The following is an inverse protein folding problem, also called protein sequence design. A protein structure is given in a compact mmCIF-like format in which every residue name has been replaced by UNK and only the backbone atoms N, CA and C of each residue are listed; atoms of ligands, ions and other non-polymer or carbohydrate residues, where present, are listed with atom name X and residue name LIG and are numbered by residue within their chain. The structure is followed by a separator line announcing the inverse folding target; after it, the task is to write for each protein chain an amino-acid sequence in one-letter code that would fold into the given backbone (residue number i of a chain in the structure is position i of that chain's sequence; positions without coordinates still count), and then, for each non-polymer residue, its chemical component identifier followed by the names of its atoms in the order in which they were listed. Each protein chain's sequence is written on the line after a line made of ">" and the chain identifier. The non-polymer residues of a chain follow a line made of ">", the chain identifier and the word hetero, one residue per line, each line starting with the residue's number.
data_IF_506844781574
#
_entry.id   IF_506844781574
#
_cell.length_a   1.000
_cell.length_b   1.000
_cell.length_c   1.000
_cell.angle_alpha   90.00
_cell.angle_beta   90.00
_cell.angle_gamma   90.00
#
_symmetry.space_group_name_H-M   'P 1'
#
loop_
_entity.id
_entity.type
_entity.pdbx_description
1 polymer ?
#
# COMPACT_ATOMS: atom_id res chain seq x y z
N UNK A 1 -12.51 2.00 -12.17
CA UNK A 1 -12.42 3.38 -11.86
C UNK A 1 -11.30 4.16 -12.35
N UNK A 2 -12.27 4.96 -13.45
CA UNK A 2 -11.27 6.07 -14.03
C UNK A 2 -9.98 6.98 -13.46
N UNK A 3 -9.10 7.40 -13.40
CA UNK A 3 -8.35 8.24 -12.54
C UNK A 3 -9.19 9.31 -12.15
N UNK A 4 -9.76 10.17 -12.85
CA UNK A 4 -10.73 11.14 -12.63
C UNK A 4 -11.84 10.79 -11.72
N UNK A 5 -12.51 9.72 -11.95
CA UNK A 5 -13.34 8.97 -10.84
C UNK A 5 -12.70 9.07 -9.17
N UNK A 6 -11.51 8.16 -9.62
CA UNK A 6 -10.34 7.97 -8.19
C UNK A 6 -10.28 9.66 -7.64
N UNK A 7 -9.44 10.13 -8.28
CA UNK A 7 -9.49 11.65 -7.54
C UNK A 7 -10.53 12.61 -7.04
N UNK A 8 -11.92 12.42 -7.66
CA UNK A 8 -13.01 12.96 -7.84
C UNK A 8 -13.25 12.29 -6.21
N UNK A 9 -13.63 11.12 -6.09
CA UNK A 9 -13.56 9.84 -4.69
C UNK A 9 -13.12 10.86 -3.36
N UNK A 10 -11.51 10.77 -3.56
CA UNK A 10 -11.22 11.24 -2.85
C UNK A 10 -11.26 12.34 -2.56
N UNK A 11 -11.59 13.84 -3.12
CA UNK A 11 -11.66 14.74 -2.84
C UNK A 11 -12.78 14.76 -1.81
N UNK A 12 -14.44 14.35 -2.44
CA UNK A 12 -15.40 14.36 -1.77
C UNK A 12 -15.56 13.79 -0.54
N UNK A 13 -14.45 12.43 -0.47
CA UNK A 13 -14.07 11.48 0.94
C UNK A 13 -13.56 12.11 2.08
N UNK A 14 -12.64 13.13 1.54
CA UNK A 14 -11.57 13.23 2.66
C UNK A 14 -11.14 14.94 2.86
N UNK A 15 -11.44 15.57 1.92
CA UNK A 15 -11.07 17.11 1.83
C UNK A 15 -11.63 17.57 2.93
N UNK A 16 -12.89 17.47 3.51
CA UNK A 16 -13.74 18.20 4.90
C UNK A 16 -13.25 17.47 6.06
N UNK A 17 -12.27 16.43 5.91
CA UNK A 17 -11.50 15.45 7.17
C UNK A 17 -10.92 16.26 7.79
N UNK A 18 -10.86 16.11 9.40
CA UNK A 18 -10.11 16.76 10.17
C UNK A 18 -8.43 15.58 9.98
N UNK A 19 -7.81 16.70 10.27
CA UNK A 19 -6.00 15.45 9.90
C UNK A 19 -5.92 14.73 11.50
N UNK A 20 -5.53 13.76 11.68
CA UNK A 20 -5.08 13.42 12.62
C UNK A 20 -3.52 13.12 12.88
N UNK A 21 -3.12 14.13 13.81
CA UNK A 21 -2.02 14.52 14.16
C UNK A 21 -1.68 13.35 15.26
N UNK A 22 -0.52 13.07 15.34
CA UNK A 22 0.40 11.97 16.28
C UNK A 22 0.05 12.79 17.27
N UNK A 23 0.10 12.74 18.93
CA UNK A 23 -0.49 13.15 19.11
C UNK A 23 -0.52 12.73 21.21
N UNK A 24 0.26 13.29 22.05
CA UNK A 24 -0.42 12.73 23.28
C UNK A 24 -1.40 12.53 23.68
N UNK A 25 -2.28 11.40 23.49
CA UNK A 25 -3.94 11.93 23.92
C UNK A 25 -4.69 10.34 22.60
N UNK A 26 -3.63 10.42 21.72
CA UNK A 26 -4.41 9.19 20.60
C UNK A 26 -4.18 7.75 21.34
N UNK A 27 -5.51 7.09 21.56
CA UNK A 27 -5.41 5.93 22.53
C UNK A 27 -4.47 5.02 21.33
N UNK A 28 -3.91 3.85 21.94
CA UNK A 28 -3.02 2.76 20.96
C UNK A 28 -3.81 1.95 20.28
N UNK A 29 -5.37 1.95 20.51
CA UNK A 29 -6.09 1.02 19.30
C UNK A 29 -6.41 2.17 18.15
N UNK A 30 -6.06 3.71 18.21
CA UNK A 30 -5.90 4.06 16.85
C UNK A 30 -4.94 4.79 16.32
N UNK A 31 -3.27 4.74 17.09
CA UNK A 31 -2.58 5.29 16.48
C UNK A 31 -1.87 4.71 15.00
N UNK A 32 -2.60 3.30 14.49
CA UNK A 32 -2.37 3.23 13.04
C UNK A 32 -2.96 3.72 12.08
N UNK A 33 -4.21 4.75 12.71
CA UNK A 33 -5.16 5.49 11.63
C UNK A 33 -4.50 6.28 11.48
N UNK A 34 -3.50 7.06 11.93
CA UNK A 34 -2.83 8.69 11.95
C UNK A 34 -2.63 8.73 10.69
N UNK A 35 -2.90 9.89 10.37
CA UNK A 35 -2.51 10.47 8.82
C UNK A 35 -2.74 12.14 8.58
N UNK A 36 -1.13 12.68 8.57
CA UNK A 36 -1.04 14.08 8.61
C UNK A 36 -1.95 14.55 7.49
N UNK A 37 -2.15 14.33 6.61
CA UNK A 37 -3.01 15.06 5.71
C UNK A 37 -3.96 13.91 4.78
N UNK A 38 -5.01 14.15 5.11
CA UNK A 38 -6.11 13.17 5.17
C UNK A 38 -6.25 13.23 3.45
N UNK A 39 -6.94 13.90 2.78
CA UNK A 39 -6.92 14.28 1.27
C UNK A 39 -5.16 13.96 1.18
N UNK A 40 -4.19 14.59 1.10
CA UNK A 40 -2.94 13.89 0.62
C UNK A 40 -2.45 12.73 0.88
N UNK A 41 -3.36 11.72 1.62
CA UNK A 41 -3.17 10.54 2.08
C UNK A 41 -3.79 9.69 0.70
N UNK A 42 -4.98 10.07 0.70
CA UNK A 42 -6.13 9.61 -0.54
C UNK A 42 -5.20 9.62 -1.89
N UNK A 43 -4.72 10.79 -2.19
CA UNK A 43 -4.46 11.14 -3.69
C UNK A 43 -2.96 10.22 -3.55
N UNK A 44 -2.27 10.33 -2.36
CA UNK A 44 -1.41 9.70 -2.38
C UNK A 44 -0.92 7.98 -3.06
N UNK A 45 -1.97 7.09 -2.34
CA UNK A 45 -2.80 6.25 -2.91
C UNK A 45 -2.92 5.84 -4.08
N UNK A 46 -3.47 6.68 -4.72
CA UNK A 46 -4.15 6.94 -6.34
C UNK A 46 -2.70 7.19 -6.63
N UNK A 47 -1.64 7.90 -6.72
CA UNK A 47 -0.29 8.16 -7.41
C UNK A 47 0.35 6.51 -7.54
N UNK A 48 0.32 6.24 -6.22
CA UNK A 48 1.12 5.41 -5.87
C UNK A 48 0.34 3.46 -6.81
N UNK A 49 -0.80 3.18 -6.79
CA UNK A 49 -1.26 2.52 -7.63
C UNK A 49 -1.20 2.69 -8.93
N UNK A 50 -1.22 3.82 -9.70
CA UNK A 50 -1.09 4.31 -10.80
C UNK A 50 0.99 4.03 -11.04
N UNK A 51 1.07 4.12 -10.51
CA UNK A 51 3.29 3.65 -10.50
C UNK A 51 2.89 2.22 -10.53
N UNK A 52 2.50 1.67 -9.68
CA UNK A 52 2.65 0.49 -9.83
C UNK A 52 2.19 -0.42 -10.53
N UNK A 53 0.90 -0.13 -11.08
CA UNK A 53 -0.09 -0.31 -12.06
C UNK A 53 0.86 -0.57 -13.35
N UNK A 54 1.11 0.57 -14.21
CA UNK A 54 2.10 1.29 -14.82
C UNK A 54 3.41 0.39 -14.77
N UNK A 55 4.22 0.05 -13.86
CA UNK A 55 5.73 -0.61 -13.34
C UNK A 55 5.84 -1.86 -12.87
N UNK A 56 4.84 -2.36 -12.36
CA UNK A 56 5.37 -3.43 -11.46
C UNK A 56 5.52 -4.19 -13.00
N UNK A 57 4.34 -4.67 -14.13
CA UNK A 57 4.66 -5.27 -15.15
C UNK A 57 6.01 -5.17 -16.10
N UNK A 58 6.74 -3.76 -15.70
CA UNK A 58 8.09 -3.78 -17.04
C UNK A 58 9.08 -3.37 -16.05
N UNK A 59 8.90 -3.49 -14.75
CA UNK A 59 10.47 -3.17 -14.18
C UNK A 59 10.01 -3.87 -12.23
N UNK A 60 9.16 -4.24 -11.90
CA UNK A 60 8.56 -4.92 -10.64
C UNK A 60 8.97 -3.60 -9.91
N UNK A 61 8.90 -1.98 -9.67
CA UNK A 61 8.66 -0.87 -9.39
C UNK A 61 7.52 -1.01 -8.07
N UNK A 62 8.09 -0.87 -6.76
CA UNK A 62 7.00 -0.85 -5.86
C UNK A 62 6.53 0.28 -5.25
N UNK A 63 5.56 1.00 -4.12
CA UNK A 63 5.05 1.92 -3.58
C UNK A 63 4.93 1.11 -2.04
N UNK A 64 5.92 1.68 -1.24
CA UNK A 64 5.52 0.90 0.35
C UNK A 64 5.19 2.21 0.95
N UNK A 65 3.97 1.86 1.41
CA UNK A 65 3.55 3.04 2.49
C UNK A 65 4.29 3.26 3.63
N UNK A 66 4.42 3.90 4.32
CA UNK A 66 5.07 4.15 5.54
C UNK A 66 4.59 4.93 6.59
N UNK A 67 4.41 4.48 7.89
CA UNK A 67 4.15 4.76 8.87
C UNK A 67 5.00 5.39 9.61
N UNK A 68 5.17 6.55 10.44
CA UNK A 68 6.25 6.81 11.00
C UNK A 68 5.34 7.33 12.59
N UNK A 69 6.24 7.03 13.62
CA UNK A 69 5.65 7.26 14.88
C UNK A 69 5.25 8.50 15.67
N UNK A 70 5.39 9.45 14.66
CA UNK A 70 5.37 11.18 15.36
C UNK A 70 4.83 11.39 14.61
N UNK A 71 4.27 10.56 12.88
CA UNK A 71 3.87 11.60 12.18
C UNK A 71 2.57 11.11 11.07
N UNK A 72 2.46 9.62 11.58
CA UNK A 72 1.58 8.94 11.20
C UNK A 72 1.91 8.33 9.31
N UNK A 73 0.99 7.55 8.69
CA UNK A 73 1.43 7.14 7.21
C UNK A 73 1.47 8.86 6.10
N UNK A 74 2.60 9.31 6.46
CA UNK A 74 3.64 10.19 5.98
C UNK A 74 4.08 10.41 5.10
N UNK A 75 4.60 9.17 4.05
CA UNK A 75 4.93 9.24 2.72
C UNK A 75 4.70 7.22 2.56
N UNK A 76 4.86 7.51 0.83
CA UNK A 76 5.29 5.84 0.36
C UNK A 76 6.82 6.29 -0.47
N UNK A 77 7.78 4.59 -0.24
CA UNK A 77 8.89 5.25 -0.47
C UNK A 77 8.32 4.28 -1.83
N UNK A 78 8.73 4.61 -2.94
CA UNK A 78 9.09 4.09 -4.38
C UNK A 78 10.52 3.66 -4.44
N UNK A 79 10.63 2.17 -4.88
CA UNK A 79 11.83 1.32 -4.88
C UNK A 79 11.51 -0.15 -5.42
N UNK A 80 12.39 -1.00 -6.26
CA UNK A 80 12.48 -2.17 -6.41
C UNK A 80 12.03 -2.82 -5.57
N UNK A 81 11.32 -4.05 -5.85
CA UNK A 81 11.43 -5.41 -4.64
C UNK A 81 12.40 -6.33 -4.78
N UNK A 82 13.16 -5.78 -4.05
CA UNK A 82 15.03 -6.65 -3.52
C UNK A 82 14.99 -7.77 -3.01
N UNK A 83 14.35 -8.53 -3.55
CA UNK A 83 13.88 -10.07 -3.44
C UNK A 83 15.06 -11.08 -3.87
N UNK A 84 15.87 -10.92 -5.13
CA UNK A 84 17.06 -11.14 -5.82
C UNK A 84 18.13 -10.28 -5.77
N UNK A 85 19.30 -11.25 -6.07
CA UNK A 85 20.36 -11.04 -5.86
C UNK A 85 20.67 -10.06 -6.96
N UNK A 86 20.59 -9.71 -8.16
CA UNK A 86 20.89 -8.19 -8.87
C UNK A 86 20.04 -6.81 -8.42
N UNK A 87 19.60 -7.28 -7.05
CA UNK A 87 18.81 -6.02 -6.61
C UNK A 87 18.95 -5.58 -4.95
N UNK A 88 20.26 -6.51 -4.23
CA UNK A 88 19.91 -6.62 -2.90
C UNK A 88 20.54 -5.34 -2.44
N UNK A 89 21.32 -4.57 -3.05
CA UNK A 89 21.71 -3.84 -2.15
C UNK A 89 21.32 -2.46 -2.76
N UNK A 90 20.27 -2.53 -3.49
CA UNK A 90 19.23 -1.24 -4.34
C UNK A 90 18.78 -0.79 -2.60
N UNK A 91 18.87 1.13 -2.56
CA UNK A 91 18.12 1.63 -1.22
C UNK A 91 16.74 1.60 -1.23
N UNK A 92 16.01 1.71 -0.23
CA UNK A 92 14.58 1.68 -0.08
C UNK A 92 14.05 2.89 -0.33
N UNK A 93 14.56 3.84 -1.26
CA UNK A 93 14.01 4.76 -1.86
C UNK A 93 14.82 5.28 -3.03
N UNK A 94 15.47 4.44 -3.58
CA UNK A 94 16.52 4.33 -5.19
C UNK A 94 15.53 4.94 -6.02
N UNK A 95 14.14 5.11 -6.22
CA UNK A 95 13.33 5.66 -7.37
C UNK A 95 12.88 6.66 -6.82
N UNK A 96 12.56 7.04 -5.43
CA UNK A 96 11.86 8.46 -5.13
C UNK A 96 10.73 8.10 -3.94
N UNK A 97 10.20 9.38 -3.23
CA UNK A 97 9.46 8.79 -2.31
C UNK A 97 8.16 9.84 -2.30
N UNK A 98 6.91 9.52 -2.37
CA UNK A 98 5.39 10.28 -2.01
C UNK A 98 5.29 11.01 -1.04
N UNK A 99 5.51 11.89 -1.10
CA UNK A 99 4.96 12.54 0.60
C UNK A 99 3.35 12.91 0.61
N UNK A 100 2.81 12.65 1.57
CA UNK A 100 1.57 12.85 2.16
C UNK A 100 1.02 14.17 2.28
N UNK A 101 2.17 15.19 2.86
CA UNK A 101 2.59 16.75 4.07
C UNK A 101 2.81 17.50 2.89
N UNK A 102 2.24 18.83 3.64
CA UNK A 102 3.00 19.84 3.03
C UNK A 102 2.27 20.77 1.97
N UNK A 103 2.41 21.68 1.64
CA UNK A 103 2.17 22.21 0.65
C UNK A 103 1.68 22.05 -0.83
N UNK A 104 0.07 22.25 -1.10
CA UNK A 104 -0.11 21.02 -2.32
C UNK A 104 0.26 19.63 -2.20
N UNK A 105 0.34 18.48 -1.49
CA UNK A 105 0.41 17.09 -1.23
C UNK A 105 -0.50 16.24 -2.27
N UNK A 106 -0.15 15.25 -2.62
CA UNK A 106 1.08 14.75 -2.55
C UNK A 106 2.00 15.28 -3.17
N UNK A 107 3.27 14.87 -2.68
CA UNK A 107 4.15 15.29 -3.67
C UNK A 107 5.29 14.60 -3.99
N UNK A 108 5.79 14.16 -4.87
CA UNK A 108 6.39 12.91 -5.69
C UNK A 108 7.80 14.18 -5.69
N UNK A 109 9.22 13.41 -4.87
CA UNK A 109 10.55 13.67 -4.94
C UNK A 109 10.81 12.52 -5.60
N UNK A 110 11.37 12.46 -6.88
CA UNK A 110 12.07 11.44 -7.87
C UNK A 110 13.52 11.99 -6.74
N UNK A 111 14.29 10.37 -6.54
CA UNK A 111 15.78 10.47 -6.34
C UNK A 111 17.14 11.21 -6.58
N UNK A 112 16.84 11.97 -7.75
CA UNK A 112 17.91 12.82 -8.78
C UNK A 112 17.54 14.19 -7.94
N UNK A 113 16.59 14.71 -7.57
CA UNK A 113 16.20 15.58 -6.77
C UNK A 113 15.06 16.41 -7.29
N UNK A 114 14.46 15.77 -8.60
CA UNK A 114 13.34 16.69 -8.89
C UNK A 114 12.04 16.66 -8.27
N UNK A 115 11.24 17.74 -7.49
CA UNK A 115 10.28 17.78 -6.93
C UNK A 115 9.34 18.01 -7.62
N UNK A 116 7.91 17.26 -7.51
CA UNK A 116 6.75 17.66 -8.39
C UNK A 116 5.35 17.47 -7.31
N UNK A 117 4.78 18.77 -6.94
CA UNK A 117 3.80 18.95 -6.10
C UNK A 117 2.56 18.37 -6.94
N UNK A 118 1.65 17.81 -6.09
CA UNK A 118 0.46 17.08 -7.36
C UNK A 118 -0.95 17.34 -6.65
N UNK A 119 -1.29 18.18 -5.52
CA UNK A 119 -2.17 18.02 -5.10
C UNK A 119 -3.26 19.07 -6.35
N UNK A 120 -2.83 20.26 -6.36
CA UNK A 120 -3.60 20.76 -7.22
C UNK A 120 -3.78 21.15 -8.67
N UNK A 121 -2.66 19.83 -9.58
CA UNK A 121 -2.61 19.15 -10.67
C UNK A 121 -3.59 17.99 -10.83
N UNK A 122 -3.59 17.42 -10.02
CA UNK A 122 -4.32 15.96 -9.61
C UNK A 122 -6.38 16.56 -9.44
N UNK A 123 -6.41 16.95 -9.14
CA UNK A 123 -7.76 18.35 -9.04
C UNK A 123 -7.90 18.79 -10.38
N UNK A 124 -7.51 19.62 -10.72
CA UNK A 124 -7.58 20.28 -12.20
C UNK A 124 -7.48 19.51 -13.50
N UNK A 125 -6.38 18.46 -13.46
CA UNK A 125 -6.02 17.93 -14.53
C UNK A 125 -5.08 16.57 -13.83
N UNK A 126 -6.08 15.27 -13.69
CA UNK A 126 -6.02 14.43 -13.21
C UNK A 126 -4.91 13.53 -14.36
N UNK A 127 -5.24 13.12 -15.49
CA UNK A 127 -4.22 12.64 -16.44
C UNK A 127 -3.32 13.09 -16.92
N UNK A 128 -3.00 14.42 -17.05
CA UNK A 128 -1.65 15.01 -16.88
C UNK A 128 -0.44 14.81 -15.35
N UNK A 129 -1.34 14.60 -14.32
CA UNK A 129 -0.23 14.41 -13.44
C UNK A 129 0.02 13.43 -13.23
N UNK A 130 -0.70 12.15 -13.66
CA UNK A 130 -0.34 10.89 -13.50
C UNK A 130 1.00 10.88 -14.51
N UNK A 131 0.46 11.45 -16.15
CA UNK A 131 1.57 11.30 -16.95
C UNK A 131 2.84 12.14 -16.76
N UNK A 132 2.76 13.28 -15.72
CA UNK A 132 4.08 13.39 -15.07
C UNK A 132 4.76 12.87 -14.74
N UNK A 133 4.27 11.97 -13.79
CA UNK A 133 4.75 11.35 -12.56
C UNK A 133 5.30 9.97 -13.30
N UNK A 134 4.63 9.30 -13.76
CA UNK A 134 5.09 8.29 -14.97
C UNK A 134 6.64 8.37 -15.62
N UNK A 135 6.29 9.74 -16.29
CA UNK A 135 7.77 10.42 -17.31
C UNK A 135 8.70 10.09 -16.18
N UNK A 136 8.93 10.84 -15.49
CA UNK A 136 9.68 10.86 -14.11
C UNK A 136 10.42 10.08 -13.53
N UNK A 137 9.77 8.73 -13.20
CA UNK A 137 10.27 7.53 -13.14
C UNK A 137 10.90 6.54 -14.49
N UNK A 138 12.13 6.82 -14.37
CA UNK A 138 12.89 6.11 -15.50
C UNK A 138 12.39 4.69 -15.76
N UNK A 139 12.26 4.46 -16.89
CA UNK A 139 11.68 2.52 -17.98
C UNK A 139 12.74 2.22 -17.08
N UNK A 140 12.87 1.57 -16.07
CA UNK A 140 13.99 1.11 -15.44
C UNK A 140 13.88 -0.78 -15.26
N UNK A 141 13.83 -1.23 -16.64
CA UNK A 141 13.77 -2.67 -17.11
C UNK A 141 14.58 -3.60 -15.68
N UNK A 142 14.01 -4.83 -15.18
CA UNK A 142 14.85 -5.87 -14.65
C UNK A 142 15.85 -5.68 -15.25
N UNK A 143 17.08 -5.86 -14.13
CA UNK A 143 18.61 -6.20 -14.06
C UNK A 143 19.05 -7.45 -15.49
N UNK A 144 19.67 -7.54 -15.73
CA UNK A 144 20.38 -9.11 -16.43
C UNK A 144 20.68 -9.93 -15.17
N UNK A 145 20.56 -10.69 -15.45
CA UNK A 145 20.73 -11.80 -14.49
C UNK A 145 19.38 -13.06 -14.27
N UNK A 146 19.80 -13.69 -13.13
CA UNK A 146 18.52 -15.16 -12.24
C UNK A 146 17.62 -14.42 -11.76
N UNK A 147 16.12 -14.72 -12.25
CA UNK A 147 15.44 -13.63 -11.53
C UNK A 147 14.05 -15.14 -11.40
N UNK A 148 14.58 -16.37 -10.66
CA UNK A 148 13.73 -17.59 -11.37
C UNK A 148 13.03 -17.54 -9.83
N UNK A 149 13.94 -16.96 -8.16
CA UNK A 149 13.63 -16.93 -7.33
C UNK A 149 13.07 -15.18 -7.13
N UNK A 150 12.95 -14.41 -7.72
CA UNK A 150 12.49 -12.93 -7.65
C UNK A 150 10.70 -13.26 -7.55
N UNK A 151 11.07 -12.19 -6.53
CA UNK A 151 9.25 -12.28 -6.32
C UNK A 151 8.41 -11.51 -7.30
N UNK A 152 8.62 -11.08 -8.22
CA UNK A 152 8.45 -10.39 -9.24
C UNK A 152 7.28 -10.93 -9.86
N UNK A 153 8.27 -11.89 -10.51
CA UNK A 153 7.79 -13.28 -11.02
C UNK A 153 5.98 -13.88 -10.39
N UNK A 154 6.41 -14.46 -9.03
CA UNK A 154 5.44 -14.99 -8.44
C UNK A 154 4.24 -13.59 -7.91
N UNK A 155 4.08 -12.45 -8.16
CA UNK A 155 2.99 -11.62 -7.87
C UNK A 155 2.61 -10.77 -8.84
N UNK A 156 2.51 -11.79 -9.90
CA UNK A 156 1.83 -10.80 -10.97
C UNK A 156 0.24 -9.90 -10.69
N UNK A 157 0.00 -10.98 -9.36
CA UNK A 157 -1.68 -10.46 -9.11
C UNK A 157 -1.15 -9.25 -8.37
N UNK A 158 -0.11 -8.34 -7.70
CA UNK A 158 0.09 -7.26 -7.00
C UNK A 158 -0.81 -6.28 -7.25
N UNK A 159 -0.56 -5.48 -8.67
CA UNK A 159 -0.92 -4.44 -9.14
C UNK A 159 -2.46 -4.79 -9.11
N UNK A 160 -3.17 -5.86 -8.88
CA UNK A 160 -4.41 -5.93 -8.97
C UNK A 160 -5.07 -5.85 -7.15
N UNK A 161 -4.41 -6.02 -6.29
CA UNK A 161 -4.68 -6.46 -4.96
C UNK A 161 -3.85 -4.44 -4.07
N UNK A 162 -3.23 -4.20 -5.07
CA UNK A 162 -2.36 -2.78 -4.29
C UNK A 162 -3.33 -1.83 -5.14
N UNK A 163 -4.08 -2.03 -6.21
CA UNK A 163 -5.30 -1.28 -7.17
C UNK A 163 -6.61 -1.26 -6.48
N UNK A 164 -7.02 -2.78 -5.79
CA UNK A 164 -8.41 -2.77 -5.20
C UNK A 164 -7.95 -1.75 -3.57
N UNK A 165 -6.90 -2.31 -2.78
CA UNK A 165 -7.04 -2.00 -1.89
C UNK A 165 -6.66 0.08 -2.04
N UNK A 166 -6.35 0.98 -2.72
CA UNK A 166 -6.31 2.20 -3.16
C UNK A 166 -7.73 2.08 -3.45
N UNK A 167 -8.60 1.89 -3.98
CA UNK A 167 -10.09 1.70 -4.38
C UNK A 167 -10.72 2.06 -3.11
N UNK A 168 -10.24 1.06 -1.86
CA UNK A 168 -10.94 0.88 -0.82
C UNK A 168 -10.59 2.13 0.13
N UNK A 169 -9.16 2.29 0.14
CA UNK A 169 -8.67 3.23 0.81
C UNK A 169 -9.98 4.71 0.14
N UNK A 170 -10.34 5.13 -0.83
CA UNK A 170 -10.90 6.40 -1.51
C UNK A 170 -12.25 6.15 -0.86
N UNK A 171 -12.84 4.53 -0.92
CA UNK A 171 -14.39 4.36 -0.67
C UNK A 171 -14.67 4.64 0.95
N UNK A 172 -13.42 4.07 2.07
CA UNK A 172 -13.73 4.08 3.44
C UNK A 172 -12.58 5.20 3.91
N UNK A 173 -12.89 6.67 4.63
CA UNK A 173 -11.54 6.88 5.04
C UNK A 173 -10.80 6.52 6.42
N UNK A 174 -11.56 5.83 7.19
CA UNK A 174 -11.52 5.06 8.06
C UNK A 174 -10.07 3.52 7.79
N UNK A 175 -10.18 3.44 6.94
CA UNK A 175 -9.29 1.78 6.33
C UNK A 175 -8.38 2.42 6.21
N UNK A 176 -7.18 1.69 6.52
CA UNK A 176 -5.90 1.40 6.21
C UNK A 176 -4.99 0.74 5.71
N UNK A 177 -4.41 0.48 4.40
CA UNK A 177 -3.43 -0.67 4.01
C UNK A 177 -2.33 -0.21 4.25
N UNK A 178 -2.01 -1.11 4.93
CA UNK A 178 -0.54 -1.35 5.26
C UNK A 178 0.01 -2.50 4.28
N UNK A 179 1.86 -2.55 4.91
CA UNK A 179 2.48 -3.22 4.26
C UNK A 179 3.32 -4.42 4.90
N UNK A 180 2.79 -5.59 5.63
CA UNK A 180 3.12 -6.40 6.99
C UNK A 180 4.96 -7.02 5.83
N UNK A 181 6.36 -6.54 7.02
CA UNK A 181 7.33 -7.70 6.92
C UNK A 181 7.42 -7.99 7.33
N UNK A 182 7.33 -9.51 6.55
CA UNK A 182 7.62 -10.94 7.22
C UNK A 182 9.01 -11.49 6.40
N UNK A 183 9.99 -11.25 7.05
CA UNK A 183 11.29 -12.13 7.17
C UNK A 183 11.75 -12.81 8.45
N UNK A 184 10.69 -13.39 9.02
CA UNK A 184 11.51 -14.71 10.09
C UNK A 184 10.76 -15.38 10.09
N UNK A 185 11.01 -16.49 10.55
CA UNK A 185 10.49 -18.24 10.77
C UNK A 185 9.54 -18.24 11.66
N UNK A 186 9.27 -17.33 12.73
CA UNK A 186 8.20 -17.36 13.76
C UNK A 186 7.00 -16.34 13.96
N UNK A 187 6.04 -16.68 13.98
CA UNK A 187 4.81 -16.01 14.00
C UNK A 187 4.77 -15.22 14.74
N UNK A 188 4.32 -14.03 15.16
CA UNK A 188 4.02 -13.28 16.10
C UNK A 188 2.58 -13.27 16.43
N UNK A 189 1.82 -13.84 18.19
CA UNK A 189 0.83 -13.26 18.66
C UNK A 189 0.79 -11.66 18.87
N UNK A 190 0.00 -10.61 18.47
CA UNK A 190 -0.24 -9.64 19.44
C UNK A 190 0.14 -8.73 19.69
N UNK A 191 1.24 -8.25 19.03
CA UNK A 191 1.48 -6.39 19.36
C UNK A 191 2.31 -5.66 18.29
N UNK A 192 1.81 -4.46 18.02
CA UNK A 192 2.56 -3.64 16.90
C UNK A 192 3.52 -3.68 16.27
N UNK A 193 3.52 -3.77 14.62
CA UNK A 193 4.50 -3.55 13.73
C UNK A 193 4.91 -2.67 13.85
N UNK A 194 6.59 -2.68 14.12
CA UNK A 194 7.24 -1.68 14.00
C UNK A 194 7.69 -1.29 13.01
N UNK A 195 6.51 -0.60 11.53
CA UNK A 195 7.29 0.06 10.69
C UNK A 195 8.37 1.33 10.73
N UNK A 196 9.36 0.87 11.96
CA UNK A 196 10.20 2.03 11.76
C UNK A 196 11.37 1.21 10.80
N UNK A 197 11.32 2.09 9.54
CA UNK A 197 12.49 2.25 9.12
C UNK A 197 13.66 1.75 9.16
N UNK A 198 14.03 0.01 8.69
CA UNK A 198 15.26 -0.23 8.25
C UNK A 198 16.75 1.00 8.30
N UNK A 199 16.30 1.23 9.08
CA UNK A 199 17.94 2.27 9.31
C UNK A 199 19.02 2.11 9.52
N UNK A 200 19.00 0.54 9.55
CA UNK A 200 20.73 0.01 10.40
C UNK A 200 20.10 -1.80 10.06
N UNK A 201 19.85 -2.56 9.03
CA UNK A 201 19.86 -3.68 8.92
C UNK A 201 20.91 -3.58 7.59
N UNK A 202 22.15 -3.48 8.55
CA UNK A 202 22.73 -4.19 7.36
C UNK A 202 23.45 -5.68 7.24
N UNK A 203 22.29 -6.81 7.58
CA UNK A 203 22.28 -8.00 7.13
C UNK A 203 21.14 -8.91 6.84
N UNK A 204 21.04 -9.06 5.55
CA UNK A 204 20.06 -9.97 5.17
C UNK A 204 18.56 -9.41 4.45
N UNK A 205 18.39 -9.85 3.18
CA UNK A 205 17.23 -9.78 2.52
C UNK A 205 15.78 -9.40 3.04
N UNK A 206 15.41 -8.47 2.46
CA UNK A 206 14.00 -8.30 2.89
C UNK A 206 13.32 -8.40 2.23
N UNK A 207 12.12 -9.50 2.09
CA UNK A 207 11.14 -9.93 1.46
C UNK A 207 9.79 -9.42 2.55
N UNK A 208 9.19 -8.48 1.36
CA UNK A 208 7.47 -8.20 1.54
C UNK A 208 6.61 -9.03 1.01
N UNK A 209 5.90 -9.51 1.58
CA UNK A 209 5.46 -10.77 1.16
C UNK A 209 3.93 -11.02 1.58
N UNK A 210 3.64 -10.09 2.73
CA UNK A 210 2.03 -10.35 2.97
C UNK A 210 1.49 -8.76 2.79
N UNK A 211 0.44 -8.26 2.83
CA UNK A 211 -0.42 -6.68 2.56
C UNK A 211 -1.24 -7.25 3.33
N UNK A 212 -1.46 -5.89 4.11
CA UNK A 212 -2.84 -5.65 5.66
C UNK A 212 -3.79 -4.82 4.89
N UNK A 213 -4.85 -5.02 5.18
CA UNK A 213 -5.88 -3.80 4.73
C UNK A 213 -6.75 -3.84 6.57
N UNK A 214 -6.65 -3.03 7.46
CA UNK A 214 -7.11 -2.43 8.52
C UNK A 214 -8.22 -1.36 8.91
N UNK A 215 -9.57 -1.75 9.70
CA UNK A 215 -10.17 -0.62 10.35
C UNK A 215 -9.95 -0.50 11.50
N UNK A 216 -10.37 0.33 12.48
CA UNK A 216 -10.29 0.48 13.82
C UNK A 216 -10.86 -1.14 14.26
N UNK A 217 -11.67 -1.36 13.93
CA UNK A 217 -12.39 -3.25 14.55
C UNK A 217 -11.70 -4.30 13.93
N UNK A 218 -10.90 -4.30 12.90
CA UNK A 218 -10.62 -5.63 12.28
C UNK A 218 -9.29 -5.53 10.89
N UNK A 219 -9.03 -6.13 10.70
CA UNK A 219 -7.86 -6.60 9.78
C UNK A 219 -7.86 -8.06 9.05
N UNK A 220 -7.37 -7.98 7.80
CA UNK A 220 -6.96 -8.66 7.09
C UNK A 220 -6.15 -9.03 6.38
N UNK A 221 -5.18 -10.25 6.21
CA UNK A 221 -3.53 -10.44 5.54
C UNK A 221 -3.79 -11.02 4.31
N UNK A 222 -3.33 -10.76 3.40
CA UNK A 222 -3.31 -11.62 2.07
C UNK A 222 -1.42 -12.04 2.04
N UNK A 223 -1.61 -12.78 1.38
CA UNK A 223 0.14 -13.04 0.24
C UNK A 223 -0.35 -12.04 -1.02
N UNK A 224 1.10 -11.25 -1.48
CA UNK A 224 1.03 -10.59 -2.50
C UNK A 224 0.71 -11.59 -3.67
N UNK A 225 1.22 -12.84 -3.90
CA UNK A 225 0.59 -13.68 -4.73
C UNK A 225 -0.94 -14.27 -4.53
N UNK A 226 -1.39 -14.16 -3.68
CA UNK A 226 -2.80 -14.26 -3.64
C UNK A 226 -3.38 -15.65 -2.99
N UNK A 227 -2.03 -16.85 -2.55
CA UNK A 227 -2.63 -17.84 -2.61
C UNK A 227 -2.88 -18.30 -1.08
N UNK A 228 -2.48 -17.39 -0.26
CA UNK A 228 -3.41 -17.45 0.93
C UNK A 228 -3.41 -15.86 1.85
N UNK A 229 -4.85 -15.99 2.41
CA UNK A 229 -5.23 -14.38 3.39
C UNK A 229 -5.58 -15.42 4.28
N UNK A 230 -5.34 -14.90 5.73
CA UNK A 230 -6.16 -14.96 6.59
C UNK A 230 -6.99 -13.71 7.04
N UNK A 231 -7.77 -13.16 7.85
CA UNK A 231 -9.04 -12.61 8.24
C UNK A 231 -9.11 -12.48 9.34
N UNK A 232 -9.62 -11.38 10.55
CA UNK A 232 -9.71 -11.75 12.11
C UNK A 232 -11.76 -11.92 11.99
N UNK A 233 -11.66 -12.80 13.11
CA UNK A 233 -12.86 -13.38 13.59
C UNK A 233 -13.63 -11.93 14.75
N UNK A 234 -15.06 -12.38 14.87
CA UNK A 234 -15.54 -11.56 15.88
C UNK A 234 -15.22 -12.21 17.34
N UNK A 235 -14.43 -12.98 17.29
CA UNK A 235 -14.37 -13.23 18.99
C UNK A 235 -12.69 -13.26 19.39
N UNK A 236 -11.85 -12.24 18.25
CA UNK A 236 -10.74 -11.98 18.17
C UNK A 236 -9.61 -13.09 17.84
N UNK A 237 -10.37 -14.41 17.58
CA UNK A 237 -9.57 -15.07 16.51
C UNK A 237 -9.34 -14.82 15.20
N UNK A 238 -8.55 -15.53 14.59
CA UNK A 238 -7.73 -15.52 13.24
C UNK A 238 -8.94 -16.67 12.38
N UNK A 239 -8.80 -16.62 11.06
CA UNK A 239 -9.38 -17.73 10.01
C UNK A 239 -8.33 -17.56 8.94
N UNK A 240 -8.02 -18.85 8.44
CA UNK A 240 -7.58 -19.43 7.28
C UNK A 240 -8.48 -19.32 6.44
N UNK A 241 -7.84 -18.41 4.83
CA UNK A 241 -9.08 -18.30 3.75
C UNK A 241 -8.65 -19.62 3.00
N UNK A 242 -9.67 -20.09 2.43
CA UNK A 242 -9.21 -21.95 1.76
C UNK A 242 -9.29 -21.75 0.01
N UNK A 243 -10.28 -20.83 -0.18
CA UNK A 243 -10.33 -20.29 -1.63
C UNK A 243 -9.14 -19.18 -1.60
N UNK A 244 -7.96 -19.39 -2.44
CA UNK A 244 -6.63 -18.08 -3.21
C UNK A 244 -7.62 -17.34 -3.63
N UNK A 245 -7.29 -15.94 -2.85
CA UNK A 245 -7.41 -14.46 -4.14
C UNK A 245 -7.15 -14.66 -5.40
N UNK A 246 -6.59 -15.10 -5.27
CA UNK A 246 -5.66 -15.76 -6.74
C UNK A 246 -6.83 -16.25 -8.03
N UNK A 247 -7.55 -16.63 -7.47
CA UNK A 247 -8.48 -16.89 -8.52
C UNK A 247 -10.00 -16.25 -8.75
N UNK A 248 -9.53 -14.96 -7.99
CA UNK A 248 -10.79 -13.85 -7.92
C UNK A 248 -10.27 -12.76 -8.76
N UNK A 249 -11.19 -12.05 -10.02
CA UNK A 249 -11.36 -11.28 -10.34
C UNK A 249 -11.01 -9.73 -9.67
N UNK A 250 -10.45 -8.56 -10.08
CA UNK A 250 -11.01 -7.36 -9.19
C UNK A 250 -12.06 -7.13 -8.55
N UNK A 251 -12.87 -7.94 -8.72
CA UNK A 251 -14.22 -7.59 -8.50
C UNK A 251 -14.88 -8.48 -7.14
N UNK A 252 -14.24 -9.38 -7.24
CA UNK A 252 -14.08 -10.41 -6.52
C UNK A 252 -13.71 -9.93 -5.28
N UNK A 253 -12.45 -9.91 -5.62
CA UNK A 253 -11.15 -9.76 -4.36
C UNK A 253 -11.86 -8.70 -3.92
N UNK A 254 -12.02 -7.33 -4.02
CA UNK A 254 -12.91 -6.14 -3.94
C UNK A 254 -13.87 -6.80 -2.35
N UNK A 255 -14.81 -7.34 -3.47
CA UNK A 255 -16.57 -7.98 -2.66
C UNK A 255 -15.75 -8.76 -1.60
N UNK A 256 -14.66 -9.61 -1.12
CA UNK A 256 -13.65 -10.52 -0.05
C UNK A 256 -13.25 -9.59 0.75
N UNK A 257 -12.07 -8.46 0.54
CA UNK A 257 -12.02 -7.60 1.09
C UNK A 257 -13.04 -6.64 2.23
N UNK A 258 -13.73 -6.19 1.44
CA UNK A 258 -15.00 -5.68 1.95
C UNK A 258 -15.61 -6.61 3.02
N UNK A 259 -15.96 -7.77 2.77
CA UNK A 259 -16.75 -8.85 3.48
C UNK A 259 -16.05 -9.09 4.61
N UNK A 260 -14.82 -9.39 4.77
CA UNK A 260 -13.77 -9.33 6.03
C UNK A 260 -13.47 -8.43 7.03
N UNK A 261 -13.67 -7.61 6.08
CA UNK A 261 -13.47 -6.04 7.25
C UNK A 261 -14.97 -5.76 7.57
N UNK A 262 -15.84 -6.85 7.36
CA UNK A 262 -17.26 -6.05 6.98
C UNK A 262 -18.06 -4.89 7.43
N UNK A 263 -17.24 -4.26 6.36
CA UNK A 263 -17.54 -2.72 5.51
C UNK A 263 -18.56 -3.17 4.46
N UNK A 264 -18.88 -4.38 3.76
CA UNK A 264 -20.21 -4.56 3.05
C UNK A 264 -20.23 -6.51 2.74
N UNK A 265 -21.12 -6.68 3.48
CA UNK A 265 -21.60 -8.16 3.29
C UNK A 265 -21.21 -8.55 4.73
N UNK A 266 -21.06 -10.53 4.59
CA UNK A 266 -20.90 -10.94 5.96
C UNK A 266 -19.30 -11.78 5.24
N UNK A 267 -18.83 -12.23 6.07
CA UNK A 267 -17.61 -13.39 5.72
C UNK A 267 -18.12 -14.64 5.61
N UNK A 268 -18.24 -15.37 4.21
CA UNK A 268 -19.39 -16.59 4.67
C UNK A 268 -18.50 -17.69 4.94
N UNK A 269 -19.05 -18.15 5.27
CA UNK A 269 -17.89 -19.66 5.58
C UNK A 269 -18.30 -20.57 4.63
N UNK A 270 -18.54 -20.41 3.14
CA UNK A 270 -17.87 -21.03 2.13
C UNK A 270 -16.86 -20.17 1.16
N UNK A 271 -16.53 -19.56 2.07
CA UNK A 271 -14.57 -18.84 1.86
C UNK A 271 -14.16 -19.73 3.06
N UNK A 272 -14.22 -20.42 3.54
CA UNK A 272 -14.05 -21.33 5.18
C UNK A 272 -14.06 -22.57 4.57
N UNK A 273 -13.10 -23.56 4.87
CA UNK A 273 -13.45 -25.33 5.40
C UNK A 273 -12.96 -24.87 7.40
#
# INVERSE_FOLDING_TARGET
>A
MSIVEQIGLAVRNYENHACREAGHGVSGLAIHLVTPNRLGYALGWVVAATIVDARYRNSAIDAIPIYHPEHGWDRFLITRRVSCECHRDEPAASLGVIWLHGADAPRFHLASGVELPLGTILQNDPERAVAQVLRLLPPVELGTGDHTHCWHERAALYPMFYGVAAELVLEFPGLVPAREIFVDAQQIEGQFHPLYLLGFVDAQRVIYDWFEVETAEYAAYFRINGEQAVYQTLTDGWSTVTKPLSTEDRAGMKRRLLAWLRLAGRPAPGTID
#
